data_IF_727959436594
#
_entry.id   IF_727959436594
#
_cell.length_a   1.000
_cell.length_b   1.000
_cell.length_c   1.000
_cell.angle_alpha   90.00
_cell.angle_beta   90.00
_cell.angle_gamma   90.00
#
_symmetry.space_group_name_H-M   'P 1'
#
loop_
_entity.id
_entity.type
_entity.pdbx_description
1 polymer ?
#
# COMPACT_ATOMS: atom_id res chain seq x y z
N UNK A 1 -19.14 5.06 17.88
CA UNK A 1 -17.52 6.57 17.88
C UNK A 1 -17.09 5.98 16.50
N UNK A 2 -17.98 6.33 15.20
CA UNK A 2 -17.48 5.43 13.51
C UNK A 2 -17.22 7.22 12.84
N UNK A 3 -16.77 8.62 13.61
CA UNK A 3 -16.70 9.73 12.98
C UNK A 3 -15.06 9.63 12.82
N UNK A 4 -14.49 8.87 13.52
CA UNK A 4 -13.05 9.85 13.42
C UNK A 4 -12.40 8.77 12.01
N UNK A 5 -12.42 7.91 11.88
CA UNK A 5 -11.37 6.92 10.75
C UNK A 5 -11.97 7.30 9.63
N UNK A 6 -13.19 7.86 8.99
CA UNK A 6 -13.28 8.41 7.74
C UNK A 6 -12.92 9.60 7.83
N UNK A 7 -12.80 10.88 8.50
CA UNK A 7 -12.52 12.14 8.85
C UNK A 7 -11.20 11.88 8.84
N UNK A 8 -10.32 11.07 9.38
CA UNK A 8 -9.04 10.45 9.23
C UNK A 8 -8.98 10.79 7.56
N UNK A 9 -9.11 9.55 7.49
CA UNK A 9 -9.08 9.13 6.06
C UNK A 9 -8.92 10.01 4.71
N UNK A 10 -10.29 11.20 4.74
CA UNK A 10 -10.30 12.19 4.09
C UNK A 10 -9.34 13.45 4.37
N UNK A 11 -8.75 13.77 5.77
CA UNK A 11 -7.70 14.57 5.68
C UNK A 11 -6.43 13.97 5.44
N UNK A 12 -6.03 12.54 6.02
CA UNK A 12 -4.62 11.82 5.25
C UNK A 12 -5.17 11.89 3.25
N UNK A 13 -5.67 11.97 2.74
CA UNK A 13 -6.16 12.19 1.48
C UNK A 13 -5.97 13.53 0.99
N UNK A 14 -6.32 14.24 1.53
CA UNK A 14 -6.36 15.72 1.22
C UNK A 14 -4.75 16.40 1.66
N UNK A 15 -4.38 16.10 2.44
CA UNK A 15 -2.69 16.08 2.63
C UNK A 15 -1.97 15.68 1.79
N UNK A 16 -2.20 14.34 1.44
CA UNK A 16 -1.39 13.44 -0.06
C UNK A 16 -1.91 14.37 -1.27
N UNK A 17 -3.04 14.76 -1.80
CA UNK A 17 -3.66 15.23 -2.71
C UNK A 17 -2.44 16.89 -2.57
N UNK A 18 -2.70 17.24 -1.84
CA UNK A 18 -1.93 18.75 -1.85
C UNK A 18 -0.12 18.29 -2.45
N UNK A 19 0.49 17.60 -1.37
CA UNK A 19 1.82 17.05 -1.54
C UNK A 19 1.89 16.84 -2.99
N UNK A 20 1.15 15.91 -3.87
CA UNK A 20 1.39 15.64 -4.89
C UNK A 20 1.00 16.79 -5.73
N UNK A 21 0.02 17.49 -5.86
CA UNK A 21 0.11 18.93 -6.77
C UNK A 21 1.19 20.17 -6.37
N UNK A 22 1.74 20.06 -5.39
CA UNK A 22 2.69 20.61 -4.66
C UNK A 22 4.03 20.59 -5.99
N UNK A 23 4.25 19.24 -5.62
CA UNK A 23 4.97 18.21 -6.42
C UNK A 23 4.90 18.46 -8.27
N UNK A 24 3.71 18.41 -8.46
CA UNK A 24 3.63 18.82 -10.14
C UNK A 24 4.19 20.09 -10.35
N UNK A 25 3.69 20.98 -9.73
CA UNK A 25 3.62 22.78 -9.88
C UNK A 25 5.22 22.88 -9.70
N UNK A 26 5.89 22.16 -8.78
CA UNK A 26 7.30 22.83 -8.18
C UNK A 26 8.06 22.08 -9.62
N UNK A 27 7.82 21.04 -9.99
CA UNK A 27 8.74 20.60 -11.32
C UNK A 27 8.17 21.12 -12.79
N UNK A 28 6.84 21.90 -12.75
CA UNK A 28 6.36 22.89 -14.12
C UNK A 28 7.18 23.58 -14.11
N UNK A 29 7.50 24.31 -12.48
CA UNK A 29 8.21 25.73 -12.29
C UNK A 29 9.99 25.29 -12.45
N UNK A 30 10.27 24.40 -12.13
CA UNK A 30 11.78 24.37 -12.05
C UNK A 30 12.45 23.89 -13.74
N UNK A 31 11.26 22.99 -14.52
CA UNK A 31 11.95 22.38 -15.53
C UNK A 31 10.83 22.82 -16.98
N UNK A 32 9.75 23.18 -16.89
CA UNK A 32 8.66 23.64 -17.98
C UNK A 32 7.88 22.91 -18.53
N UNK A 33 6.85 22.82 -18.56
CA UNK A 33 6.07 22.29 -19.22
C UNK A 33 6.72 21.13 -21.00
N UNK A 34 7.44 21.72 -21.72
CA UNK A 34 7.95 21.54 -22.88
C UNK A 34 9.29 19.84 -22.16
N UNK A 35 9.83 20.09 -21.03
CA UNK A 35 10.98 19.54 -20.20
C UNK A 35 10.28 18.11 -19.80
N UNK A 36 9.05 17.74 -19.91
CA UNK A 36 8.40 16.90 -19.14
C UNK A 36 9.08 15.33 -19.71
N UNK A 37 9.69 14.80 -18.65
CA UNK A 37 9.30 13.09 -19.18
C UNK A 37 9.19 12.21 -18.78
N UNK A 38 9.53 10.81 -19.15
CA UNK A 38 9.09 9.86 -18.74
C UNK A 38 8.19 9.66 -17.14
N UNK A 39 9.23 9.90 -16.38
CA UNK A 39 8.78 9.76 -15.14
C UNK A 39 7.76 11.39 -14.50
N UNK A 40 7.51 12.22 -14.90
CA UNK A 40 6.72 13.34 -14.43
C UNK A 40 5.25 12.95 -14.87
N UNK A 41 4.79 11.69 -16.06
CA UNK A 41 3.47 11.03 -16.17
C UNK A 41 3.25 9.61 -14.98
N UNK A 42 4.20 9.77 -14.11
CA UNK A 42 3.84 8.64 -12.70
C UNK A 42 3.35 9.20 -12.03
N UNK A 43 3.16 10.84 -11.76
CA UNK A 43 2.33 11.50 -10.65
C UNK A 43 1.05 11.21 -10.80
N UNK A 44 0.08 12.10 -11.50
CA UNK A 44 -0.76 12.01 -12.51
C UNK A 44 -1.54 10.51 -11.97
N UNK A 45 -0.58 9.21 -12.47
CA UNK A 45 -0.97 7.97 -12.29
C UNK A 45 -1.21 7.60 -10.50
N UNK A 46 -0.07 8.10 -10.24
CA UNK A 46 -0.15 7.53 -8.29
C UNK A 46 -1.67 8.64 -7.97
N UNK A 47 -1.50 9.59 -8.56
CA UNK A 47 -2.86 10.40 -8.47
C UNK A 47 -4.03 9.48 -8.41
N UNK A 48 -4.39 9.10 -9.49
CA UNK A 48 -5.43 8.44 -9.98
C UNK A 48 -5.51 6.62 -9.16
N UNK A 49 -4.62 6.36 -8.46
CA UNK A 49 -4.57 5.31 -8.01
C UNK A 49 -5.10 5.72 -6.37
N UNK A 50 -4.18 6.69 -5.86
CA UNK A 50 -4.78 6.86 -4.73
C UNK A 50 -6.28 7.41 -4.46
N UNK A 51 -6.72 7.94 -5.84
CA UNK A 51 -7.97 8.55 -5.33
C UNK A 51 -9.20 7.08 -5.76
N UNK A 52 -8.57 6.50 -6.17
CA UNK A 52 -9.14 4.80 -6.25
C UNK A 52 -9.28 4.04 -5.18
N UNK A 53 -8.56 4.40 -4.25
CA UNK A 53 -8.58 3.35 -3.18
C UNK A 53 -9.09 4.10 -2.08
N UNK A 54 -9.55 5.82 -2.01
CA UNK A 54 -10.49 6.90 -0.99
C UNK A 54 -11.62 5.82 -1.75
N UNK A 55 -11.70 5.80 -3.13
CA UNK A 55 -13.37 5.38 -3.14
C UNK A 55 -13.58 4.58 -2.85
N UNK A 56 -13.28 3.21 -3.05
CA UNK A 56 -13.60 1.49 -2.77
C UNK A 56 -12.97 1.54 -1.46
N UNK A 57 -12.58 2.22 -0.42
CA UNK A 57 -13.11 1.87 0.58
C UNK A 57 -13.78 2.58 1.23
N UNK A 58 -14.28 3.98 1.21
CA UNK A 58 -15.99 4.27 1.19
C UNK A 58 -16.87 3.29 0.72
N UNK A 59 -16.76 2.60 -0.25
CA UNK A 59 -17.75 1.72 -0.76
C UNK A 59 -17.81 0.61 0.49
N UNK A 60 -16.36 0.04 0.76
CA UNK A 60 -16.04 -1.06 1.87
C UNK A 60 -16.94 -0.39 3.24
N UNK A 61 -16.74 0.62 3.27
CA UNK A 61 -17.15 1.45 4.72
C UNK A 61 -18.85 1.18 4.85
N UNK A 62 -19.47 1.54 3.71
CA UNK A 62 -20.85 1.91 3.46
C UNK A 62 -21.52 0.39 3.09
N UNK A 63 -21.16 -0.36 2.50
CA UNK A 63 -21.55 -1.89 2.15
C UNK A 63 -21.24 -2.95 2.79
N UNK A 64 -20.13 -2.81 3.60
CA UNK A 64 -19.88 -3.92 4.05
C UNK A 64 -18.75 -4.57 2.98
N UNK A 65 -18.26 -6.21 3.76
CA UNK A 65 -17.14 -6.84 3.16
C UNK A 65 -17.36 -8.23 3.30
N UNK A 66 -17.44 -8.98 2.11
CA UNK A 66 -18.21 -10.11 2.28
C UNK A 66 -17.43 -11.50 2.70
N UNK A 67 -15.70 -11.29 3.19
CA UNK A 67 -14.85 -11.74 3.59
C UNK A 67 -15.08 -11.71 4.87
N UNK A 68 -15.94 -10.76 5.50
CA UNK A 68 -15.62 -10.56 6.91
C UNK A 68 -17.15 -11.08 7.71
N UNK A 69 -18.19 -11.11 6.29
CA UNK A 69 -19.24 -11.88 7.23
C UNK A 69 -19.47 -13.25 7.07
N UNK A 70 -19.74 -13.33 8.60
CA UNK A 70 -19.93 -15.23 9.22
C UNK A 70 -20.37 -16.07 7.65
N UNK A 71 -20.25 -17.66 7.84
CA UNK A 71 -20.45 -17.64 6.33
C UNK A 71 -22.39 -18.17 6.84
N UNK A 72 -23.11 -18.84 7.68
CA UNK A 72 -23.83 -18.81 8.58
C UNK A 72 -24.85 -17.42 8.13
N UNK A 73 -24.16 -16.60 8.62
CA UNK A 73 -24.99 -15.54 8.36
C UNK A 73 -25.72 -14.72 7.05
N UNK A 74 -24.13 -15.03 6.23
CA UNK A 74 -24.63 -14.61 4.72
C UNK A 74 -25.76 -15.06 3.73
N UNK A 75 -25.99 -16.82 4.51
CA UNK A 75 -27.05 -17.28 4.26
C UNK A 75 -28.62 -17.05 4.20
N UNK A 76 -28.51 -16.02 5.34
CA UNK A 76 -29.80 -15.54 5.95
C UNK A 76 -29.96 -14.12 5.30
N UNK A 77 -28.84 -13.30 4.36
CA UNK A 77 -29.38 -12.37 3.71
C UNK A 77 -30.13 -12.84 2.43
N UNK A 78 -31.12 -11.29 2.48
CA UNK A 78 -31.80 -10.79 1.31
C UNK A 78 -31.17 -10.91 0.24
N UNK A 79 -31.90 -11.00 -0.48
CA UNK A 79 -30.92 -10.95 -2.24
C UNK A 79 -30.45 -9.84 -2.57
N UNK A 80 -30.99 -8.23 -1.91
CA UNK A 80 -30.08 -7.19 -1.78
C UNK A 80 -29.41 -6.45 -0.88
N UNK A 81 -28.81 -7.15 0.14
CA UNK A 81 -28.08 -7.64 0.80
C UNK A 81 -26.66 -8.18 0.30
N UNK A 82 -27.13 -9.46 -0.18
CA UNK A 82 -25.60 -10.22 -1.06
C UNK A 82 -25.36 -9.50 -2.07
N UNK A 83 -26.24 -8.72 -3.18
CA UNK A 83 -25.76 -7.80 -3.76
C UNK A 83 -24.70 -6.54 -3.61
N UNK A 84 -24.77 -6.08 -2.19
CA UNK A 84 -24.40 -4.89 -1.87
C UNK A 84 -22.93 -5.08 -1.21
N UNK A 85 -23.11 -7.14 -0.72
CA UNK A 85 -21.58 -7.99 -0.05
C UNK A 85 -21.09 -7.63 -0.99
N UNK A 86 -21.37 -8.27 -2.37
CA UNK A 86 -20.64 -8.47 -3.79
C UNK A 86 -19.78 -7.25 -4.10
N UNK A 87 -20.65 -6.23 -4.41
CA UNK A 87 -20.07 -4.55 -4.77
C UNK A 87 -18.93 -4.44 -4.02
N UNK A 88 -19.42 -4.62 -2.29
CA UNK A 88 -18.36 -4.44 -1.40
C UNK A 88 -16.39 -5.62 -1.65
N UNK A 89 -17.08 -6.47 -2.02
CA UNK A 89 -16.07 -7.64 -2.27
C UNK A 89 -15.35 -7.20 -3.50
N UNK A 90 -16.01 -6.73 -4.96
CA UNK A 90 -15.30 -5.74 -5.76
C UNK A 90 -13.90 -4.56 -5.77
N UNK A 91 -15.09 -4.39 -4.52
CA UNK A 91 -14.30 -3.06 -3.98
C UNK A 91 -13.18 -3.19 -3.36
N UNK A 92 -13.06 -4.01 -2.57
CA UNK A 92 -11.91 -4.72 -2.09
C UNK A 92 -10.67 -4.95 -2.58
N UNK A 93 -11.48 -5.63 -3.56
CA UNK A 93 -10.38 -6.25 -4.80
C UNK A 93 -9.42 -5.42 -5.47
N UNK A 94 -10.65 -4.14 -5.74
CA UNK A 94 -10.22 -3.04 -6.64
C UNK A 94 -8.76 -1.67 -5.39
N UNK A 95 -9.43 -2.20 -4.37
CA UNK A 95 -9.00 -1.58 -3.35
C UNK A 95 -7.53 -1.98 -3.31
N UNK A 96 -7.15 -2.69 -3.03
CA UNK A 96 -5.68 -3.33 -2.76
C UNK A 96 -4.99 -3.47 -4.36
N UNK A 97 -5.59 -3.70 -5.68
CA UNK A 97 -5.07 -3.78 -6.56
C UNK A 97 -4.26 -2.22 -6.66
N UNK A 98 -4.81 -0.91 -6.17
CA UNK A 98 -4.98 0.78 -6.20
C UNK A 98 -3.74 0.90 -5.08
N UNK A 99 -4.49 0.37 -4.14
CA UNK A 99 -3.10 0.16 -3.27
C UNK A 99 -1.84 -0.14 -3.43
N UNK A 100 -1.58 -1.05 -4.36
CA UNK A 100 -0.40 -1.81 -4.56
C UNK A 100 0.13 -0.61 -6.05
N UNK A 101 -0.82 -0.77 -6.99
CA UNK A 101 -0.21 -0.03 -8.00
C UNK A 101 -0.06 1.41 -7.15
N UNK A 102 -0.39 1.79 -6.35
CA UNK A 102 0.35 3.28 -6.17
C UNK A 102 1.65 3.31 -4.85
N UNK A 103 1.83 2.35 -4.39
CA UNK A 103 3.52 1.92 -4.12
C UNK A 103 4.01 2.04 -4.95
N UNK A 104 4.14 0.68 -5.90
CA UNK A 104 4.69 0.49 -6.87
C UNK A 104 5.32 1.64 -7.88
N UNK A 105 4.20 2.91 -7.99
CA UNK A 105 4.16 3.39 -8.70
C UNK A 105 5.47 4.43 -8.19
N UNK A 106 5.06 5.07 -6.94
CA UNK A 106 6.19 5.36 -6.45
C UNK A 106 7.42 4.92 -5.89
N UNK A 107 7.12 3.95 -5.83
CA UNK A 107 8.76 3.41 -6.10
C UNK A 107 9.29 3.38 -7.60
N UNK A 108 8.60 3.43 -8.87
CA UNK A 108 9.20 3.46 -9.67
C UNK A 108 9.70 4.85 -10.05
N UNK A 109 8.60 5.77 -9.68
CA UNK A 109 9.59 6.99 -9.37
C UNK A 109 10.69 7.37 -9.13
N UNK A 110 10.99 7.22 -7.64
CA UNK A 110 12.45 6.81 -6.99
C UNK A 110 13.02 6.02 -7.63
N UNK A 111 12.91 4.96 -8.32
CA UNK A 111 14.03 4.50 -9.72
C UNK A 111 14.54 5.57 -10.34
N UNK A 112 13.64 6.46 -10.96
CA UNK A 112 13.65 7.05 -12.02
C UNK A 112 14.48 8.28 -11.72
N UNK A 113 14.61 8.75 -10.34
CA UNK A 113 15.66 9.86 -9.99
C UNK A 113 16.78 8.93 -9.51
N UNK A 114 17.05 7.94 -9.00
CA UNK A 114 18.13 7.18 -8.92
C UNK A 114 19.18 7.60 -10.45
N UNK A 115 18.17 6.77 -11.46
CA UNK A 115 18.62 6.49 -12.71
C UNK A 115 18.88 7.94 -13.08
N UNK A 116 18.86 8.96 -12.85
CA UNK A 116 19.44 10.29 -13.56
C UNK A 116 19.98 10.80 -12.52
N UNK A 117 20.49 10.63 -11.37
CA UNK A 117 21.36 10.64 -10.41
C UNK A 117 22.39 9.84 -10.23
N UNK A 118 22.63 8.45 -10.60
CA UNK A 118 23.47 7.73 -11.52
C UNK A 118 24.21 7.64 -12.55
N UNK A 119 23.97 8.78 -13.65
CA UNK A 119 24.47 8.58 -14.94
C UNK A 119 25.82 8.88 -14.42
N UNK A 120 26.51 7.52 -15.73
CA UNK A 120 28.05 7.99 -15.59
C UNK A 120 28.46 6.90 -14.36
N UNK A 121 27.83 6.13 -13.17
CA UNK A 121 28.59 5.58 -12.57
C UNK A 121 28.18 4.25 -12.64
N UNK A 122 28.99 3.17 -12.02
CA UNK A 122 28.54 1.73 -12.09
C UNK A 122 27.62 1.05 -11.49
N UNK A 123 27.18 2.39 -10.11
CA UNK A 123 25.80 2.37 -9.31
C UNK A 123 24.83 2.31 -10.32
N UNK A 124 24.48 2.62 -11.76
CA UNK A 124 23.39 2.75 -12.93
C UNK A 124 22.69 1.06 -12.66
N UNK A 125 23.79 0.21 -12.75
CA UNK A 125 23.51 -1.33 -13.29
C UNK A 125 22.60 -1.61 -12.26
N UNK A 126 22.75 -1.87 -10.74
CA UNK A 126 21.84 -1.51 -9.68
C UNK A 126 20.67 -1.29 -9.64
N UNK A 127 20.44 -0.03 -10.16
CA UNK A 127 19.19 0.74 -10.59
C UNK A 127 18.52 0.17 -11.48
N UNK A 128 19.06 -0.38 -12.59
CA UNK A 128 18.52 -1.05 -13.40
C UNK A 128 17.64 -2.98 -13.09
N UNK A 129 18.75 -3.09 -12.25
CA UNK A 129 17.92 -4.79 -11.61
C UNK A 129 17.11 -4.27 -10.10
N UNK A 130 17.15 -3.28 -9.74
CA UNK A 130 16.04 -2.84 -8.78
C UNK A 130 14.76 -2.43 -9.37
N UNK A 131 15.13 -1.70 -10.76
CA UNK A 131 13.88 -1.52 -11.15
C UNK A 131 13.22 -2.75 -12.14
N UNK A 132 13.91 -3.49 -12.57
CA UNK A 132 13.34 -5.25 -13.07
C UNK A 132 12.68 -5.62 -12.23
N UNK A 133 13.33 -5.74 -11.04
CA UNK A 133 12.71 -6.57 -9.31
C UNK A 133 11.64 -5.70 -9.28
N UNK A 134 11.41 -4.55 -8.94
CA UNK A 134 9.53 -3.53 -8.92
C UNK A 134 8.98 -4.00 -9.61
N UNK A 135 9.42 -4.34 -11.25
CA UNK A 135 8.22 -4.50 -12.03
C UNK A 135 7.89 -6.13 -12.12
N UNK A 136 9.13 -6.61 -11.88
CA UNK A 136 8.19 -8.32 -11.88
C UNK A 136 7.89 -8.54 -10.45
N UNK A 137 7.93 -8.16 -9.21
CA UNK A 137 7.29 -7.94 -7.94
C UNK A 137 5.66 -7.69 -8.52
N UNK A 138 5.81 -5.99 -8.79
CA UNK A 138 4.26 -5.83 -9.29
C UNK A 138 3.73 -6.56 -9.76
N UNK A 139 3.73 -7.50 -11.48
CA UNK A 139 2.98 -8.28 -12.00
C UNK A 139 2.91 -8.92 -11.32
N UNK A 140 3.73 -9.60 -10.52
CA UNK A 140 3.37 -11.04 -9.43
C UNK A 140 2.18 -10.99 -8.77
N UNK A 141 2.43 -9.94 -8.03
CA UNK A 141 1.63 -9.60 -6.58
C UNK A 141 0.04 -9.47 -7.22
N UNK A 142 0.09 -8.32 -8.52
CA UNK A 142 -1.57 -8.04 -9.37
C UNK A 142 -1.69 -9.88 -9.41
N UNK A 143 -1.06 -10.73 -9.98
CA UNK A 143 -1.85 -11.64 -10.50
C UNK A 143 -2.06 -12.55 -9.48
N UNK A 144 -1.48 -12.45 -7.98
CA UNK A 144 -1.62 -12.90 -6.48
C UNK A 144 -3.18 -12.77 -6.21
N UNK A 145 -3.31 -11.28 -6.19
CA UNK A 145 -4.96 -10.94 -5.99
C UNK A 145 -5.94 -11.33 -7.14
N UNK A 146 -5.70 -11.16 -8.31
CA UNK A 146 -6.52 -11.50 -9.36
C UNK A 146 -6.85 -13.00 -9.54
N UNK A 147 -5.67 -13.64 -9.01
CA UNK A 147 -5.57 -15.53 -8.96
C UNK A 147 -5.76 -16.35 -7.98
N UNK A 148 -6.19 -15.20 -6.84
CA UNK A 148 -6.51 -16.12 -5.76
C UNK A 148 -7.58 -16.92 -5.15
N UNK A 149 -8.49 -16.88 -6.45
CA UNK A 149 -9.79 -17.84 -6.48
C UNK A 149 -9.98 -18.59 -7.61
N UNK A 150 -10.46 -19.46 -7.42
CA UNK A 150 -10.86 -20.62 -9.03
C UNK A 150 -12.21 -20.93 -8.96
N UNK A 151 -13.32 -20.40 -9.39
CA UNK A 151 -12.91 -19.07 -10.77
C UNK A 151 -12.86 -18.43 -9.98
N UNK A 152 -12.26 -17.06 -10.83
CA UNK A 152 -12.01 -15.83 -10.40
C UNK A 152 -13.12 -15.26 -9.88
N UNK A 153 -14.13 -15.35 -10.63
CA UNK A 153 -15.76 -14.85 -10.09
C UNK A 153 -15.96 -15.00 -8.51
N UNK A 154 -15.58 -16.07 -8.01
CA UNK A 154 -15.64 -16.14 -6.60
C UNK A 154 -15.07 -15.53 -5.70
N UNK A 155 -13.63 -15.00 -5.88
CA UNK A 155 -12.98 -13.80 -4.99
C UNK A 155 -13.94 -12.48 -4.91
N UNK A 156 -15.18 -12.59 -4.98
CA UNK A 156 -16.35 -11.11 -5.01
C UNK A 156 -17.18 -11.63 -4.78
N UNK A 157 -17.45 -12.76 -5.14
CA UNK A 157 -18.92 -13.63 -4.63
C UNK A 157 -18.88 -14.72 -3.61
N UNK A 158 -17.78 -15.42 -2.99
CA UNK A 158 -17.90 -16.94 -2.17
C UNK A 158 -17.53 -16.02 -1.03
N UNK A 159 -18.54 -15.87 0.25
CA UNK A 159 -17.73 -15.63 1.51
C UNK A 159 -16.94 -16.86 2.26
N UNK A 160 -17.26 -18.28 1.42
CA UNK A 160 -16.63 -19.41 1.97
C UNK A 160 -15.00 -19.33 1.38
N UNK A 161 -14.21 -19.05 2.41
CA UNK A 161 -12.72 -18.78 2.01
C UNK A 161 -11.48 -20.32 1.92
N UNK A 162 -11.99 -21.26 1.87
CA UNK A 162 -11.44 -22.21 1.53
C UNK A 162 -11.75 -23.52 0.36
N UNK A 163 -12.79 -23.12 -0.05
CA UNK A 163 -13.28 -23.95 -1.04
C UNK A 163 -12.63 -24.01 -2.57
N UNK A 164 -13.06 -22.57 -2.53
CA UNK A 164 -12.89 -21.97 -3.96
C UNK A 164 -11.35 -21.05 -3.77
N UNK A 165 -11.31 -20.88 -3.26
CA UNK A 165 -9.74 -20.23 -2.96
C UNK A 165 -8.73 -20.13 -2.34
N UNK A 166 -7.28 -20.02 -2.81
CA UNK A 166 -6.28 -20.30 -1.62
C UNK A 166 -6.34 -20.52 -0.71
N UNK A 167 -6.36 -20.77 0.11
CA UNK A 167 -6.27 -20.85 2.04
C UNK A 167 -6.68 -19.22 2.70
N UNK A 168 -7.41 -18.50 2.75
CA UNK A 168 -7.49 -17.35 3.55
C UNK A 168 -6.01 -16.50 4.19
N UNK A 169 -4.98 -16.23 3.47
CA UNK A 169 -3.60 -15.96 3.73
C UNK A 169 -3.76 -14.11 3.52
N UNK A 170 -4.13 -13.67 4.65
CA UNK A 170 -4.31 -12.29 4.43
C UNK A 170 -3.55 -11.96 2.82
N UNK A 171 -3.53 -10.79 2.15
CA UNK A 171 -2.59 -10.24 1.09
C UNK A 171 -0.99 -9.59 1.69
N UNK A 172 -1.13 -9.04 3.10
CA UNK A 172 -0.17 -8.23 3.73
C UNK A 172 1.18 -9.45 3.95
N UNK A 173 0.51 -10.86 4.29
CA UNK A 173 1.45 -11.34 4.74
C UNK A 173 2.67 -11.43 3.49
N UNK A 174 2.34 -11.48 2.06
CA UNK A 174 3.45 -11.81 1.42
C UNK A 174 3.37 -9.83 0.59
N UNK A 175 2.49 -9.15 0.96
CA UNK A 175 2.70 -7.85 -0.01
C UNK A 175 3.94 -7.10 1.40
N UNK A 176 3.91 -7.09 2.35
CA UNK A 176 4.61 -6.62 3.23
C UNK A 176 6.01 -7.04 2.94
N UNK A 177 6.63 -8.45 3.53
CA UNK A 177 8.15 -8.61 3.07
C UNK A 177 8.47 -8.11 1.91
N UNK A 178 7.43 -8.03 0.67
CA UNK A 178 8.04 -7.71 -0.69
C UNK A 178 8.69 -6.50 -0.77
N UNK A 179 7.01 -5.53 -0.28
CA UNK A 179 7.36 -4.32 -0.10
C UNK A 179 8.56 -3.75 0.72
N UNK A 180 9.32 -4.15 2.04
CA UNK A 180 10.40 -3.80 3.01
C UNK A 180 11.44 -4.25 2.08
N UNK A 181 11.39 -5.62 1.10
CA UNK A 181 12.66 -5.91 0.07
C UNK A 181 13.15 -5.03 -0.53
N UNK A 182 12.19 -5.01 -1.32
CA UNK A 182 12.16 -3.53 -2.47
C UNK A 182 12.40 -1.89 -1.74
N UNK A 183 11.63 -1.56 -0.51
CA UNK A 183 12.38 -0.48 -0.29
C UNK A 183 14.06 -0.65 0.38
N UNK A 184 14.50 -1.69 1.06
CA UNK A 184 15.26 -1.91 1.45
C UNK A 184 16.67 -1.46 0.12
N UNK A 185 16.14 -2.43 -1.06
CA UNK A 185 17.36 -2.41 -2.56
C UNK A 185 17.02 -1.14 -3.14
N UNK A 186 16.39 -0.09 -2.74
CA UNK A 186 16.16 1.56 -3.04
C UNK A 186 17.22 2.09 -1.91
N UNK A 187 17.31 2.01 -0.98
CA UNK A 187 17.46 2.62 0.38
C UNK A 187 19.63 2.10 0.12
N UNK A 188 19.53 1.23 -0.73
CA UNK A 188 21.29 0.89 -0.56
C UNK A 188 21.86 1.58 -1.65
N UNK A 189 20.61 1.78 -2.87
CA UNK A 189 21.35 2.77 -3.96
C UNK A 189 22.13 3.87 -3.59
N UNK A 190 21.73 4.94 -3.24
CA UNK A 190 22.55 6.01 -3.16
C UNK A 190 23.78 5.72 -2.15
N UNK A 191 23.67 4.34 -1.22
CA UNK A 191 24.04 4.64 -0.01
C UNK A 191 25.96 4.87 -0.39
N UNK A 192 26.53 3.71 -1.45
CA UNK A 192 27.89 3.70 -2.23
C UNK A 192 28.21 5.08 -2.57
N UNK A 193 27.31 5.79 -3.18
CA UNK A 193 27.52 7.20 -3.42
C UNK A 193 27.77 8.36 -2.84
N UNK A 194 26.91 8.61 -1.49
CA UNK A 194 27.36 9.00 -0.14
C UNK A 194 28.83 8.39 0.24
N UNK A 195 29.29 7.28 0.40
CA UNK A 195 30.20 7.08 0.96
C UNK A 195 31.74 7.72 0.32
N UNK A 196 31.17 7.45 -1.14
CA UNK A 196 32.42 7.71 -2.14
C UNK A 196 32.73 9.14 -2.45
N UNK A 197 31.45 9.56 -2.42
CA UNK A 197 31.20 11.60 -3.50
C UNK A 197 31.87 12.36 -2.17
N UNK A 198 32.39 13.29 -2.48
CA UNK A 198 32.67 14.28 -1.64
C UNK A 198 31.64 15.26 -2.38
N UNK A 199 30.52 15.58 -2.11
CA UNK A 199 29.63 16.31 -2.01
C UNK A 199 29.15 17.47 -0.98
N UNK A 200 28.87 18.59 -1.53
CA UNK A 200 28.73 20.22 -0.24
C UNK A 200 27.98 19.67 1.08
N UNK A 201 28.14 20.05 1.77
CA UNK A 201 27.25 19.54 3.49
C UNK A 201 26.00 19.84 3.09
N UNK A 202 25.26 20.63 2.17
CA UNK A 202 24.11 20.73 1.98
C UNK A 202 23.34 19.63 1.43
N UNK A 203 23.85 19.23 0.36
CA UNK A 203 23.47 18.01 -0.50
C UNK A 203 23.96 16.44 0.15
N UNK A 204 24.66 16.80 1.24
CA UNK A 204 24.87 15.60 2.19
C UNK A 204 24.05 15.49 2.85
N UNK A 205 22.84 16.70 3.62
CA UNK A 205 22.08 16.27 4.59
C UNK A 205 20.78 16.19 3.90
N UNK A 206 20.37 16.97 2.70
CA UNK A 206 19.35 16.11 2.49
C UNK A 206 19.10 14.96 2.22
N UNK A 207 20.53 14.39 1.61
CA UNK A 207 20.18 12.61 1.21
C UNK A 207 20.17 11.67 2.33
N UNK A 208 21.12 12.09 3.36
CA UNK A 208 20.85 11.61 4.66
C UNK A 208 19.65 11.53 5.43
N UNK A 209 18.79 12.79 5.19
CA UNK A 209 17.26 12.82 5.66
C UNK A 209 16.63 12.09 4.97
N UNK A 210 16.68 12.09 3.29
CA UNK A 210 15.91 11.16 2.80
C UNK A 210 16.17 9.71 3.29
N UNK A 211 17.38 9.04 2.86
CA UNK A 211 17.59 7.81 3.26
C UNK A 211 17.14 7.87 5.01
N UNK A 212 17.14 8.55 6.12
CA UNK A 212 16.62 8.47 7.56
C UNK A 212 15.32 7.89 7.16
N UNK A 213 14.56 8.98 6.54
CA UNK A 213 12.75 8.72 6.32
C UNK A 213 12.43 7.31 5.85
N UNK A 214 13.63 7.02 5.04
CA UNK A 214 13.12 5.51 4.15
C UNK A 214 13.54 4.22 5.43
N UNK A 215 14.42 4.68 6.46
CA UNK A 215 14.60 3.18 7.11
C UNK A 215 13.58 3.64 8.22
N UNK A 216 13.28 4.61 8.47
CA UNK A 216 12.06 4.71 9.36
C UNK A 216 10.95 4.13 9.03
N UNK A 217 10.53 4.29 7.74
CA UNK A 217 9.33 3.81 6.83
C UNK A 217 9.22 2.31 7.15
N UNK A 218 10.49 2.11 6.66
CA UNK A 218 10.99 0.68 6.44
C UNK A 218 10.37 -0.19 7.88
N UNK A 219 10.84 1.00 9.23
CA UNK A 219 10.71 0.02 10.79
C UNK A 219 8.99 -0.06 11.04
N UNK A 220 8.38 1.20 10.49
CA UNK A 220 6.89 1.28 10.92
C UNK A 220 6.01 0.48 10.25
N UNK A 221 6.45 0.17 9.02
CA UNK A 221 5.53 -1.09 8.17
C UNK A 221 6.04 -2.12 8.64
N UNK A 222 7.61 -2.57 9.15
CA UNK A 222 7.17 -4.22 10.13
C UNK A 222 6.44 -4.03 10.96
N UNK A 223 6.70 -3.19 11.74
CA UNK A 223 5.79 -3.49 13.22
C UNK A 223 4.23 -3.40 12.83
N UNK A 224 4.16 -2.47 11.72
CA UNK A 224 1.96 -2.56 11.40
C UNK A 224 2.10 -4.08 11.29
N UNK A 225 2.99 -4.58 10.19
CA UNK A 225 2.67 -6.36 9.86
C UNK A 225 2.71 -7.11 10.88
N UNK A 226 3.48 -6.74 11.70
CA UNK A 226 3.57 -7.99 13.32
C UNK A 226 2.21 -7.60 14.39
N UNK A 227 1.77 -5.94 14.23
CA UNK A 227 0.40 -6.06 15.29
C UNK A 227 -0.70 -6.64 14.40
N UNK A 228 -0.76 -6.56 12.70
CA UNK A 228 -2.13 -7.17 11.97
C UNK A 228 -1.94 -8.54 11.99
N UNK A 229 -0.23 -9.35 12.34
CA UNK A 229 -0.51 -10.59 12.18
C UNK A 229 -1.06 -10.71 13.62
N UNK A 230 -0.33 -10.40 14.95
CA UNK A 230 -0.88 -10.40 16.00
C UNK A 230 -2.77 -10.39 16.38
N UNK A 231 -2.69 -9.13 15.90
CA UNK A 231 -4.58 -9.67 15.98
C UNK A 231 -5.27 -10.55 15.30
N UNK A 232 -4.84 -10.97 14.24
CA UNK A 232 -5.26 -11.96 13.19
C UNK A 232 -5.20 -13.58 14.17
N UNK A 233 -4.10 -13.22 15.22
CA UNK A 233 -3.83 -14.42 16.03
C UNK A 233 -4.57 -14.38 17.08
N UNK A 234 -5.01 -13.63 17.82
CA UNK A 234 -5.62 -13.33 18.71
C UNK A 234 -7.30 -13.03 18.45
N UNK A 235 -7.29 -12.90 17.35
CA UNK A 235 -9.39 -13.08 17.25
C UNK A 235 -9.48 -14.60 16.68
N UNK A 236 -8.24 -15.37 16.22
CA UNK A 236 -8.54 -17.02 15.95
C UNK A 236 -7.85 -17.72 16.81
N UNK A 237 -7.67 -17.31 17.96
CA UNK A 237 -7.03 -18.08 19.59
C UNK A 237 -7.48 -17.81 20.70
N UNK A 238 -7.97 -16.43 20.79
CA UNK A 238 -8.29 -15.79 21.88
C UNK A 238 -7.73 -15.52 23.11
N UNK A 239 -6.28 -15.17 22.66
CA UNK A 239 -5.12 -15.35 23.79
C UNK A 239 -4.58 -14.74 24.34
N UNK A 240 -4.38 -13.23 23.83
CA UNK A 240 -3.53 -12.63 24.32
C UNK A 240 -4.22 -11.37 25.03
N UNK A 241 -4.52 -10.81 26.63
CA UNK A 241 -4.61 -10.00 27.52
C UNK A 241 -3.38 -9.13 27.47
N UNK A 242 -2.95 -8.46 26.44
CA UNK A 242 -2.01 -6.84 26.54
C UNK A 242 -2.40 -5.90 27.11
N UNK A 243 -2.31 -5.36 27.48
CA UNK A 243 -2.85 -3.64 27.48
C UNK A 243 -1.75 -2.90 26.64
N UNK A 244 -1.39 -2.80 25.75
CA UNK A 244 -0.32 -2.16 24.53
C UNK A 244 -1.06 -2.19 23.35
N UNK A 245 -1.78 -3.49 23.28
CA UNK A 245 -2.93 -3.38 22.25
C UNK A 245 -4.20 -2.71 22.73
N UNK A 246 -4.47 -2.38 23.67
CA UNK A 246 -5.53 -1.19 23.73
C UNK A 246 -5.18 -0.03 23.00
N UNK A 247 -4.11 -0.19 22.95
CA UNK A 247 -3.53 1.78 22.39
C UNK A 247 -3.67 1.69 21.02
N UNK A 248 -3.83 0.83 19.93
CA UNK A 248 -3.71 0.31 18.71
C UNK A 248 -5.58 0.39 18.44
N UNK A 249 -6.19 -0.45 19.81
CA UNK A 249 -7.61 -0.18 19.89
C UNK A 249 -8.09 1.23 19.52
N UNK A 250 -7.54 2.19 20.68
CA UNK A 250 -8.48 3.21 20.71
C UNK A 250 -7.76 4.53 19.37
N UNK A 251 -6.52 4.22 18.81
CA UNK A 251 -6.48 4.43 17.62
C UNK A 251 -6.33 4.14 16.31
N UNK A 252 -7.58 3.75 16.14
CA UNK A 252 -8.35 3.02 14.81
C UNK A 252 -7.81 3.32 13.07
N UNK A 253 -6.95 4.45 13.15
CA UNK A 253 -6.60 5.09 11.93
C UNK A 253 -5.42 4.18 11.36
N UNK A 254 -4.67 3.95 13.02
CA UNK A 254 -3.45 3.19 12.49
C UNK A 254 -3.60 1.67 11.72
N UNK A 255 -4.66 1.14 12.31
CA UNK A 255 -5.35 -0.33 12.10
C UNK A 255 -6.32 -0.06 11.00
N UNK A 256 -7.02 0.89 10.84
CA UNK A 256 -8.31 0.86 9.62
C UNK A 256 -7.69 1.02 8.57
N UNK A 257 -6.68 1.20 7.87
CA UNK A 257 -5.97 0.94 6.49
C UNK A 257 -6.12 -0.44 6.20
N UNK A 258 -5.96 -1.43 6.79
CA UNK A 258 -5.63 -2.69 6.64
C UNK A 258 -6.96 -3.67 7.84
N UNK A 259 -7.86 -3.70 7.62
CA UNK A 259 -8.92 -4.50 7.75
C UNK A 259 -9.42 -5.16 8.91
N UNK A 260 -11.25 -5.31 9.47
CA UNK A 260 -11.62 -5.54 10.11
C UNK A 260 -11.94 -4.40 11.53
N UNK A 261 -13.52 -4.02 11.06
CA UNK A 261 -14.43 -3.30 12.03
C UNK A 261 -15.27 -5.05 12.21
N UNK A 262 -14.61 -5.32 13.17
CA UNK A 262 -16.19 -6.15 14.34
C UNK A 262 -16.68 -5.37 14.44
N UNK A 263 -17.61 -5.65 14.47
CA UNK A 263 -18.92 -5.00 15.47
C UNK A 263 -19.72 -5.80 16.04
N UNK A 264 -18.88 -5.67 17.64
CA UNK A 264 -19.92 -5.36 18.87
C UNK A 264 -20.14 -4.45 19.94
#
# INVERSE_FOLDING_TARGET
MAYSAIAEQWAEYGVGMAVFVLRIIARIKVVGLKGFSGDDYLIPFAMLFYTTQLVTHQIIHNDGLIIAIKPDTYRQYSEKQQQLAQIGGKANIGSWISYLSLIWTLKGCMVFLYYRLTTGLKARKLVHITGAVILTTYIGLVLMILLNCRPISKNWTSPYGTEYCVNNIPHFIVLGPINVLTDIMLLCIPLPLIMRARLPLRRKLIISVLLGGGFFLIIAVILNNLFSLMYKYDALYGTFHGNFVKFGIENPSFVLSWGTRETI
#
